data_IF_560292625992
#
_entry.id   IF_560292625992
#
_cell.length_a   1.000
_cell.length_b   1.000
_cell.length_c   1.000
_cell.angle_alpha   90.00
_cell.angle_beta   90.00
_cell.angle_gamma   90.00
#
_symmetry.space_group_name_H-M   'P 1'
#
loop_
_entity.id
_entity.type
_entity.pdbx_description
1 polymer ?
#
# COMPACT_ATOMS: atom_id res chain seq x y z
N UNK A 1 3.85 -8.93 -10.42
CA UNK A 1 3.20 -8.57 -11.71
C UNK A 1 2.98 -7.17 -11.59
N UNK A 2 3.23 -5.23 -11.86
CA UNK A 2 2.64 -4.65 -12.01
C UNK A 2 1.47 -5.06 -13.33
N UNK A 3 0.35 -4.47 -13.38
CA UNK A 3 -0.70 -5.04 -14.13
C UNK A 3 0.08 -3.35 -15.29
N UNK A 4 0.41 -3.44 -17.00
CA UNK A 4 0.94 -2.66 -17.52
C UNK A 4 0.07 -1.55 -17.74
N UNK A 5 -1.44 -1.30 -16.95
CA UNK A 5 -2.13 -0.59 -18.08
C UNK A 5 -1.95 1.00 -16.97
N UNK A 6 -1.09 0.74 -15.82
CA UNK A 6 -1.22 1.93 -14.80
C UNK A 6 0.63 2.83 -15.12
N UNK A 7 0.80 2.77 -16.14
CA UNK A 7 2.14 4.02 -16.74
C UNK A 7 1.53 5.22 -16.56
N UNK A 8 0.62 5.74 -16.54
CA UNK A 8 0.25 7.07 -16.64
C UNK A 8 -0.97 7.07 -15.39
N UNK A 9 -0.75 7.93 -14.47
CA UNK A 9 -1.94 8.39 -13.46
C UNK A 9 -2.20 9.57 -13.97
N UNK A 10 -4.06 9.36 -13.80
CA UNK A 10 -4.49 10.56 -13.78
C UNK A 10 -4.90 11.61 -12.57
N UNK A 11 -4.46 11.01 -11.70
CA UNK A 11 -5.22 11.40 -10.37
C UNK A 11 -4.39 11.25 -9.05
N UNK A 12 -3.66 11.87 -8.26
CA UNK A 12 -3.03 11.34 -7.16
C UNK A 12 -3.63 12.00 -5.50
N UNK A 13 -3.62 11.15 -4.73
CA UNK A 13 -3.47 11.30 -3.23
C UNK A 13 -3.31 11.10 -2.11
N UNK A 14 -2.28 11.74 -1.21
CA UNK A 14 -1.52 11.66 -0.26
C UNK A 14 -1.33 12.19 1.37
N UNK A 15 -0.92 10.94 1.75
CA UNK A 15 -0.71 11.46 3.27
C UNK A 15 0.53 11.67 3.53
N UNK A 16 0.90 11.58 5.06
CA UNK A 16 1.99 11.31 6.03
C UNK A 16 2.43 10.11 5.50
N UNK A 17 1.56 8.64 5.47
CA UNK A 17 2.42 7.42 5.44
C UNK A 17 2.01 7.00 3.84
N UNK A 18 0.91 7.39 3.47
CA UNK A 18 0.23 6.85 2.12
C UNK A 18 0.50 7.58 0.47
N UNK A 19 0.64 6.94 -0.24
CA UNK A 19 0.23 7.46 -1.65
C UNK A 19 -0.35 7.04 -2.52
N UNK A 20 -0.98 7.46 -3.25
CA UNK A 20 -2.30 6.51 -3.83
C UNK A 20 -2.48 7.34 -5.48
N UNK A 21 -2.52 6.29 -6.30
CA UNK A 21 -2.46 6.95 -7.53
C UNK A 21 -3.49 6.21 -8.58
N UNK A 22 -4.61 7.22 -9.34
CA UNK A 22 -5.69 6.85 -10.28
C UNK A 22 -4.77 6.41 -12.02
N UNK A 23 -5.20 5.60 -12.34
CA UNK A 23 -4.75 5.29 -13.51
C UNK A 23 -6.28 5.84 -14.84
N UNK A 24 -5.78 6.34 -15.79
CA UNK A 24 -7.41 6.67 -16.78
C UNK A 24 -8.07 5.59 -16.70
N UNK A 25 -7.82 4.35 -16.70
CA UNK A 25 -8.95 3.22 -16.73
C UNK A 25 -10.07 2.72 -15.21
N UNK A 26 -9.57 3.56 -14.55
CA UNK A 26 -10.26 3.64 -13.29
C UNK A 26 -9.35 2.36 -12.45
N UNK A 27 -8.37 1.63 -12.73
CA UNK A 27 -7.81 0.99 -11.18
C UNK A 27 -6.66 2.04 -11.03
N UNK A 28 -6.47 1.64 -9.55
CA UNK A 28 -6.10 2.51 -8.70
C UNK A 28 -4.75 1.62 -7.95
N UNK A 29 -4.09 2.10 -7.68
CA UNK A 29 -2.77 1.50 -7.03
C UNK A 29 -2.35 2.95 -5.41
N UNK A 30 -2.15 1.40 -4.87
CA UNK A 30 -1.09 2.59 -3.10
C UNK A 30 0.51 1.80 -3.46
N UNK A 31 1.35 2.90 -3.13
CA UNK A 31 2.46 2.99 -3.37
C UNK A 31 2.67 1.99 -1.85
N UNK A 32 3.95 1.39 -1.48
CA UNK A 32 4.31 0.27 -0.43
C UNK A 32 5.59 1.09 -0.47
N UNK A 33 6.26 0.60 0.88
CA UNK A 33 7.41 0.53 1.72
C UNK A 33 8.27 2.40 1.82
N UNK A 34 7.15 2.63 2.31
CA UNK A 34 7.33 4.30 2.23
C UNK A 34 7.96 4.80 3.80
N UNK A 35 9.14 4.94 3.97
CA UNK A 35 9.52 5.42 5.25
C UNK A 35 10.34 6.39 4.95
N UNK A 36 11.13 7.37 5.87
CA UNK A 36 11.67 8.46 6.35
C UNK A 36 13.50 8.03 5.67
N UNK A 37 13.71 6.72 5.80
CA UNK A 37 14.86 6.24 4.92
C UNK A 37 14.66 5.93 3.77
N UNK A 38 13.48 5.75 3.06
CA UNK A 38 12.86 5.26 1.54
C UNK A 38 11.35 5.94 1.54
N UNK A 39 11.52 7.32 1.06
CA UNK A 39 10.55 8.33 0.94
C UNK A 39 9.72 7.50 -0.66
N UNK A 40 10.52 7.49 -1.38
CA UNK A 40 10.47 6.74 -2.92
C UNK A 40 9.55 5.68 -2.69
N UNK A 41 9.46 5.00 -1.46
CA UNK A 41 8.89 3.29 -1.24
C UNK A 41 9.28 2.34 -2.31
N UNK A 42 9.18 1.04 -2.01
CA UNK A 42 9.33 0.04 -3.12
C UNK A 42 9.21 -0.58 -4.06
N UNK A 43 7.50 -0.31 -3.85
CA UNK A 43 6.49 -1.04 -5.19
C UNK A 43 4.90 -0.38 -5.12
N UNK A 44 4.59 -0.52 -6.10
CA UNK A 44 2.85 -0.19 -6.28
C UNK A 44 2.39 -1.37 -6.47
N UNK A 45 1.22 -1.78 -5.53
CA UNK A 45 -0.03 -2.36 -5.46
C UNK A 45 -1.49 -1.92 -6.15
N UNK A 46 -1.25 -2.79 -7.09
CA UNK A 46 -2.91 -2.87 -7.43
C UNK A 46 -4.23 -2.97 -6.46
N UNK A 47 -4.87 -2.14 -6.08
CA UNK A 47 -6.31 -2.41 -5.17
C UNK A 47 -7.11 -2.71 -6.27
N UNK A 48 -8.14 -3.60 -5.78
CA UNK A 48 -9.34 -4.38 -6.12
C UNK A 48 -10.18 -3.17 -5.82
N UNK A 49 -11.10 -3.17 -7.60
CA UNK A 49 -12.05 -2.20 -7.48
C UNK A 49 -11.97 -1.38 -8.77
N UNK A 50 -13.10 -0.94 -9.00
CA UNK A 50 -12.64 0.20 -10.14
C UNK A 50 -13.41 1.69 -9.62
N UNK A 51 -12.50 2.39 -10.53
CA UNK A 51 -12.97 4.23 -10.06
C UNK A 51 -13.09 4.59 -10.78
N UNK A 52 -12.89 4.33 -12.47
CA UNK A 52 -12.87 5.16 -13.38
C UNK A 52 -14.23 6.64 -13.16
N UNK A 53 -14.99 6.59 -13.00
CA UNK A 53 -15.96 8.15 -12.21
C UNK A 53 -15.90 8.49 -11.20
N UNK A 54 -14.82 8.28 -10.38
CA UNK A 54 -14.62 9.02 -9.17
C UNK A 54 -13.50 9.89 -8.89
N UNK A 55 -13.29 10.80 -8.23
CA UNK A 55 -12.24 11.85 -7.55
C UNK A 55 -12.09 11.40 -6.40
N UNK A 56 -10.55 11.07 -6.00
CA UNK A 56 -10.22 10.39 -4.33
C UNK A 56 -9.74 11.14 -3.83
N UNK A 57 -9.45 11.48 -2.41
CA UNK A 57 -8.76 12.50 -1.77
C UNK A 57 -8.20 11.25 -0.48
N UNK A 58 -7.31 11.85 0.50
CA UNK A 58 -6.67 10.81 1.44
C UNK A 58 -6.81 11.98 2.64
N UNK A 59 -7.34 11.53 3.96
CA UNK A 59 -6.98 12.39 4.99
C UNK A 59 -5.92 12.42 5.63
N UNK A 60 -5.47 13.33 6.57
CA UNK A 60 -4.13 13.45 7.20
C UNK A 60 -4.14 12.05 8.22
N UNK A 61 -4.91 11.11 8.48
CA UNK A 61 -5.52 10.11 9.16
C UNK A 61 -5.34 8.84 8.39
N UNK A 62 -4.83 8.54 7.24
CA UNK A 62 -5.17 7.88 6.11
C UNK A 62 -6.16 7.46 5.64
N UNK A 63 -7.39 7.88 5.92
CA UNK A 63 -8.52 7.62 5.30
C UNK A 63 -8.97 7.83 4.14
N UNK A 64 -8.87 6.78 3.11
CA UNK A 64 -9.30 7.23 1.86
C UNK A 64 -10.77 7.62 1.69
N UNK A 65 -11.34 8.69 0.94
CA UNK A 65 -12.74 8.75 0.44
C UNK A 65 -12.48 9.36 -0.68
N UNK A 66 -14.08 8.81 -1.68
CA UNK A 66 -14.16 9.40 -2.80
C UNK A 66 -15.44 9.76 -3.47
N UNK A 67 -15.67 10.79 -3.92
CA UNK A 67 -17.01 11.21 -4.84
C UNK A 67 -17.24 10.59 -5.66
N UNK A 68 -18.47 10.62 -6.24
CA UNK A 68 -18.81 9.75 -7.38
C UNK A 68 -19.23 11.18 -8.48
N UNK A 69 -19.82 11.11 -9.78
CA UNK A 69 -20.18 11.84 -10.44
C UNK A 69 -21.70 12.29 -10.02
N UNK A 70 -22.49 11.30 -9.73
CA UNK A 70 -23.40 11.22 -9.27
C UNK A 70 -24.03 11.92 -7.86
N UNK A 71 -22.59 12.35 -7.10
CA UNK A 71 -22.77 13.18 -5.63
C UNK A 71 -22.71 11.99 -4.93
N UNK A 72 -22.34 11.02 -5.19
CA UNK A 72 -22.31 9.87 -3.86
C UNK A 72 -20.69 9.83 -2.93
N UNK A 73 -21.11 9.92 -1.66
CA UNK A 73 -19.36 10.18 -1.29
C UNK A 73 -19.51 8.59 -0.66
N UNK A 74 -18.19 8.08 -0.78
CA UNK A 74 -17.82 7.02 -0.47
C UNK A 74 -16.05 6.63 0.52
N UNK A 75 -16.40 5.95 1.19
CA UNK A 75 -14.94 5.78 2.25
C UNK A 75 -14.84 4.53 1.86
N UNK A 76 -13.60 3.97 2.13
CA UNK A 76 -13.03 2.66 1.32
C UNK A 76 -12.46 2.55 3.06
N UNK A 77 -12.55 1.12 3.21
CA UNK A 77 -12.44 0.24 4.79
C UNK A 77 -11.09 -0.03 4.28
N UNK A 78 -9.99 0.00 4.49
CA UNK A 78 -8.79 -1.32 5.08
C UNK A 78 -8.71 -1.55 6.23
N UNK A 79 -8.72 -3.08 6.22
CA UNK A 79 -8.06 -3.44 7.28
C UNK A 79 -6.37 -3.83 6.93
N UNK A 80 -5.81 -3.21 7.64
CA UNK A 80 -4.38 -3.86 7.58
C UNK A 80 -4.40 -4.76 8.73
N UNK A 81 -3.55 -5.70 8.36
CA UNK A 81 -3.20 -6.75 9.38
C UNK A 81 -1.86 -6.58 9.25
N UNK A 82 -2.08 -6.15 10.77
CA UNK A 82 -0.28 -6.00 11.38
C UNK A 82 0.01 -7.67 11.48
N UNK A 83 1.56 -8.15 10.39
CA UNK A 83 2.46 -8.85 11.38
C UNK A 83 2.59 -8.67 12.11
N UNK A 84 2.32 -9.22 13.41
CA UNK A 84 2.61 -9.30 14.66
C UNK A 84 3.38 -10.04 14.33
N UNK A 85 4.83 -10.07 14.34
CA UNK A 85 6.32 -10.48 14.93
C UNK A 85 6.55 -10.76 16.08
N UNK A 86 5.76 -11.83 16.64
CA UNK A 86 5.82 -11.88 17.86
C UNK A 86 7.26 -12.68 18.23
N UNK A 87 8.65 -11.85 18.61
CA UNK A 87 9.68 -12.54 18.81
C UNK A 87 9.08 -12.45 20.56
N UNK A 88 8.69 -13.68 21.12
CA UNK A 88 9.35 -14.64 22.62
C UNK A 88 10.74 -14.92 22.12
N UNK A 89 11.72 -13.93 21.71
CA UNK A 89 13.04 -15.27 22.20
C UNK A 89 13.26 -14.89 23.42
N UNK A 90 13.04 -15.93 24.38
CA UNK A 90 13.55 -15.96 25.80
C UNK A 90 14.85 -15.91 25.62
N UNK A 91 15.69 -15.23 26.25
CA UNK A 91 17.03 -14.99 27.27
C UNK A 91 17.68 -17.04 26.96
N UNK A 92 18.74 -16.83 26.33
CA UNK A 92 19.74 -17.33 25.72
C UNK A 92 20.30 -17.07 24.83
N UNK A 93 21.88 -16.49 25.38
CA UNK A 93 23.45 -16.46 24.63
C UNK A 93 23.15 -17.53 23.42
N UNK A 94 23.30 -17.14 22.45
CA UNK A 94 23.95 -18.22 20.91
C UNK A 94 24.72 -16.78 20.21
N UNK A 95 25.99 -16.74 20.27
CA UNK A 95 26.47 -16.14 18.75
C UNK A 95 25.97 -17.01 17.39
N UNK A 96 25.34 -16.41 16.65
CA UNK A 96 25.64 -17.23 15.20
C UNK A 96 25.37 -15.71 14.34
N UNK A 97 25.19 -15.93 12.98
CA UNK A 97 26.32 -15.50 12.10
C UNK A 97 24.86 -14.30 11.33
N UNK A 98 25.58 -13.00 10.73
CA UNK A 98 24.55 -12.09 10.19
C UNK A 98 24.03 -12.89 8.86
N UNK A 99 24.01 -13.72 7.93
CA UNK A 99 23.83 -13.70 6.61
C UNK A 99 22.21 -15.08 6.56
N UNK A 100 21.58 -15.38 7.63
CA UNK A 100 20.92 -16.36 7.49
C UNK A 100 19.32 -16.13 6.69
N UNK A 101 19.05 -14.90 6.51
CA UNK A 101 17.38 -14.58 6.08
C UNK A 101 16.69 -14.49 4.66
N UNK A 102 17.48 -15.06 3.53
CA UNK A 102 17.20 -14.44 2.52
C UNK A 102 16.17 -15.96 1.74
N UNK A 103 16.46 -17.18 2.73
CA UNK A 103 15.66 -18.01 2.18
C UNK A 103 14.41 -18.47 3.01
N UNK A 104 13.88 -18.13 2.85
CA UNK A 104 12.23 -18.93 3.19
C UNK A 104 10.97 -18.32 2.96
N UNK A 105 10.74 -18.34 1.72
CA UNK A 105 9.73 -18.08 0.32
C UNK A 105 8.85 -19.41 -0.30
N UNK A 106 8.37 -19.95 1.35
CA UNK A 106 7.51 -20.79 0.11
C UNK A 106 6.17 -20.64 0.22
N UNK A 107 6.05 -20.80 -1.28
CA UNK A 107 4.78 -20.59 -1.93
C UNK A 107 3.92 -21.93 -1.54
N UNK A 108 2.72 -21.78 -1.19
CA UNK A 108 1.54 -22.71 -1.42
C UNK A 108 0.46 -22.19 -2.31
#
# INVERSE_FOLDING_TARGET
SVNPECLQACELALSTRTVWARCPNGDVARRYGITDKNPAGDYWKKIPGNMSNLCFTVTPLDELWAISTSGSLLQRLTKTFSHSHNQQKNDASVLLHPDDFEDEWEVI
#
